data_IF_377545428213
#
_entry.id   IF_377545428213
#
_cell.length_a   1.000
_cell.length_b   1.000
_cell.length_c   1.000
_cell.angle_alpha   90.00
_cell.angle_beta   90.00
_cell.angle_gamma   90.00
#
_symmetry.space_group_name_H-M   'P 1'
#
loop_
_entity.id
_entity.type
_entity.pdbx_description
1 polymer ?
#
# COMPACT_ATOMS: atom_id res chain seq x y z
N UNK A 1 2.00 -9.11 -11.60
CA UNK A 1 1.45 -8.21 -10.86
C UNK A 1 0.39 -7.23 -11.26
N UNK A 2 -0.94 -7.53 -10.99
CA UNK A 2 -1.83 -6.57 -11.69
C UNK A 2 -1.55 -5.18 -10.52
N UNK A 3 -1.65 -4.55 -11.50
CA UNK A 3 -1.48 -3.16 -10.48
C UNK A 3 -2.49 -2.64 -10.02
N UNK A 4 -4.00 -2.78 -10.69
CA UNK A 4 -5.38 -2.47 -10.00
C UNK A 4 -5.97 -3.35 -8.81
N UNK A 5 -5.67 -4.67 -8.91
CA UNK A 5 -5.80 -5.59 -7.57
C UNK A 5 -4.98 -5.34 -6.76
N UNK A 6 -3.37 -4.37 -6.52
CA UNK A 6 -2.73 -4.06 -5.45
C UNK A 6 -3.17 -2.69 -5.02
N UNK A 7 -3.64 -2.01 -5.75
CA UNK A 7 -4.44 -0.72 -5.70
C UNK A 7 -5.95 -0.63 -4.61
N UNK A 8 -6.68 -1.47 -5.33
CA UNK A 8 -7.99 -2.26 -4.13
C UNK A 8 -7.63 -2.60 -3.40
N UNK A 9 -6.49 -3.68 -3.03
CA UNK A 9 -6.20 -4.06 -1.70
C UNK A 9 -5.42 -3.16 -0.91
N UNK A 10 -4.64 -2.39 -1.32
CA UNK A 10 -4.46 -0.73 -0.53
C UNK A 10 -5.12 0.02 -0.04
N UNK A 11 -6.16 0.18 -1.02
CA UNK A 11 -7.52 1.00 -0.31
C UNK A 11 -8.09 0.49 0.66
N UNK A 12 -8.39 -1.24 0.77
CA UNK A 12 -9.21 -2.09 1.60
C UNK A 12 -8.30 -1.96 2.60
N UNK A 13 -7.20 -2.11 3.13
CA UNK A 13 -6.37 -2.28 4.28
C UNK A 13 -6.57 -0.83 4.60
N UNK A 14 -6.42 0.47 4.01
CA UNK A 14 -6.41 1.72 4.63
C UNK A 14 -7.76 1.51 5.44
N UNK A 15 -9.01 1.33 4.60
CA UNK A 15 -10.08 1.25 5.19
C UNK A 15 -10.95 2.68 5.26
N UNK A 16 -10.69 3.57 6.56
CA UNK A 16 -11.48 4.77 6.66
C UNK A 16 -10.44 5.78 7.40
N UNK A 17 -9.51 5.18 7.36
CA UNK A 17 -7.52 5.77 7.81
C UNK A 17 -7.87 6.92 6.55
N UNK A 18 -7.06 8.02 7.34
CA UNK A 18 -6.86 9.17 6.02
C UNK A 18 -5.80 8.48 5.27
N UNK A 19 -5.03 9.63 4.20
CA UNK A 19 -4.07 9.08 3.51
C UNK A 19 -3.03 9.80 4.39
N UNK A 20 -3.02 10.83 4.44
CA UNK A 20 -2.03 11.35 5.75
C UNK A 20 -1.47 10.82 6.92
N UNK A 21 -2.62 9.97 7.26
CA UNK A 21 -2.20 9.49 8.74
C UNK A 21 -1.53 7.79 8.72
N UNK A 22 -1.76 7.43 7.50
CA UNK A 22 -1.09 6.06 6.65
C UNK A 22 0.32 6.53 6.14
N UNK A 23 0.45 7.73 5.40
CA UNK A 23 1.50 7.97 5.20
C UNK A 23 2.39 8.33 5.89
N UNK A 24 2.26 8.76 6.86
CA UNK A 24 2.82 9.06 8.07
C UNK A 24 3.21 8.32 8.76
N UNK A 25 2.08 7.19 8.96
CA UNK A 25 2.73 6.16 9.86
C UNK A 25 3.73 4.84 8.99
N UNK A 26 3.46 5.16 8.09
CA UNK A 26 4.73 4.51 6.64
C UNK A 26 6.31 5.16 6.43
N UNK A 27 6.01 6.25 6.65
CA UNK A 27 7.09 7.27 6.76
C UNK A 27 7.68 7.47 5.35
N UNK A 28 6.39 7.54 4.21
CA UNK A 28 6.32 7.95 3.21
C UNK A 28 5.47 9.23 2.76
N UNK A 29 5.31 10.03 1.20
CA UNK A 29 4.58 11.12 1.59
C UNK A 29 3.19 10.53 1.07
N UNK A 30 2.25 11.51 1.38
CA UNK A 30 0.92 11.43 0.94
C UNK A 30 0.65 10.97 -0.48
N UNK A 31 1.29 11.80 -1.49
CA UNK A 31 1.19 11.16 -2.71
C UNK A 31 1.80 10.28 -3.25
N UNK A 32 3.03 9.46 -2.70
CA UNK A 32 3.63 8.22 -3.11
C UNK A 32 2.35 7.11 -3.00
N UNK A 33 1.99 7.30 -1.70
CA UNK A 33 0.32 6.54 -1.08
C UNK A 33 -0.62 6.88 -2.18
N UNK A 34 -0.78 7.21 -2.61
CA UNK A 34 -1.67 8.00 -3.52
C UNK A 34 -1.30 7.40 -4.95
N UNK A 35 -0.11 7.47 -5.36
CA UNK A 35 0.11 6.55 -6.67
C UNK A 35 -0.15 5.08 -6.62
N UNK A 36 -0.17 4.39 -4.90
CA UNK A 36 -0.15 3.15 -5.01
C UNK A 36 -1.39 2.50 -4.75
N UNK A 37 -2.22 3.54 -4.26
CA UNK A 37 -3.59 3.29 -4.27
C UNK A 37 -4.90 3.68 -5.73
N UNK A 38 -3.84 4.36 -6.44
CA UNK A 38 -4.32 4.24 -8.14
C UNK A 38 -4.02 3.68 -8.70
N UNK A 39 -2.84 2.50 -8.86
CA UNK A 39 -2.21 1.42 -9.52
C UNK A 39 -1.02 2.45 -10.45
N UNK A 40 -1.01 3.89 -10.40
CA UNK A 40 0.12 4.53 -11.14
C UNK A 40 1.66 3.88 -10.79
N UNK A 41 1.98 3.31 -9.63
CA UNK A 41 3.20 3.61 -9.19
C UNK A 41 3.14 1.97 -8.26
N UNK A 42 4.32 0.92 -8.42
CA UNK A 42 4.45 0.15 -7.60
C UNK A 42 5.32 0.22 -6.51
N UNK A 43 4.92 0.08 -4.86
CA UNK A 43 5.82 0.55 -3.86
C UNK A 43 7.71 -0.36 -3.85
N UNK A 44 8.83 0.22 -4.07
CA UNK A 44 9.85 -0.80 -3.49
C UNK A 44 9.56 -1.77 -2.44
N UNK A 45 10.09 -2.90 -2.41
CA UNK A 45 10.27 -4.08 -1.40
C UNK A 45 10.37 -3.47 -0.32
N UNK A 46 11.42 -2.34 0.18
CA UNK A 46 11.38 -1.95 1.53
C UNK A 46 9.75 -1.42 1.86
N UNK A 47 9.38 -0.76 0.91
CA UNK A 47 7.91 0.30 1.42
C UNK A 47 6.89 -1.07 1.16
N UNK A 48 7.04 -1.96 0.37
CA UNK A 48 5.97 -3.24 0.17
C UNK A 48 6.07 -3.93 1.88
N UNK A 49 7.07 -4.12 2.35
CA UNK A 49 7.22 -4.47 4.04
C UNK A 49 6.63 -4.22 5.14
N UNK A 50 7.44 -2.35 4.86
CA UNK A 50 6.61 -1.77 5.94
C UNK A 50 4.94 -1.68 5.58
N UNK A 51 4.56 -1.25 4.57
CA UNK A 51 2.98 -1.59 4.55
C UNK A 51 2.45 -2.75 5.23
N UNK A 52 2.78 -4.39 4.75
CA UNK A 52 2.83 -5.65 4.53
C UNK A 52 2.57 -5.33 6.75
N UNK A 53 3.41 -5.04 7.37
CA UNK A 53 4.51 -5.06 8.55
C UNK A 53 3.19 -4.24 9.04
N UNK A 54 2.62 -2.62 8.67
CA UNK A 54 1.66 -1.77 9.25
C UNK A 54 0.34 -2.37 9.26
N UNK A 55 0.10 -3.38 8.56
CA UNK A 55 -1.01 -4.16 8.33
C UNK A 55 -1.25 -5.55 9.17
N UNK A 56 -0.36 -5.80 9.05
CA UNK A 56 0.05 -6.95 9.63
C UNK A 56 -0.24 -8.46 9.15
N UNK A 57 -0.24 -8.07 7.98
CA UNK A 57 -0.62 -9.08 6.93
C UNK A 57 0.15 -9.75 5.83
N UNK A 58 1.15 -10.70 5.55
CA UNK A 58 1.96 -11.31 4.41
C UNK A 58 2.13 -10.26 3.39
N UNK A 59 3.54 -9.81 2.86
CA UNK A 59 3.64 -9.24 1.71
C UNK A 59 2.99 -9.91 0.91
N UNK A 60 3.26 -11.31 0.56
CA UNK A 60 2.54 -12.11 -0.72
C UNK A 60 0.99 -11.41 -0.69
N UNK A 61 0.29 -11.32 0.31
CA UNK A 61 -1.08 -11.13 0.13
C UNK A 61 -1.68 -10.10 -0.48
N UNK A 62 -0.64 -8.85 -0.36
CA UNK A 62 -0.76 -7.57 -1.03
C UNK A 62 -0.16 -7.28 -2.45
N UNK A 63 0.76 -7.83 -2.67
CA UNK A 63 1.17 -7.96 -4.02
C UNK A 63 1.73 -8.87 -5.15
N UNK A 64 1.93 -10.36 -4.81
CA UNK A 64 1.73 -11.49 -5.18
C UNK A 64 1.20 -12.19 -5.64
N UNK A 65 0.11 -12.58 -4.93
CA UNK A 65 -1.07 -13.44 -5.19
C UNK A 65 -2.22 -13.21 -6.75
N UNK A 66 -1.88 -11.98 -7.47
CA UNK A 66 -2.99 -11.83 -7.93
C UNK A 66 -2.53 -11.33 -9.73
#
# INVERSE_FOLDING_TARGET
>A
MNKEKIAEILVTLRGDRSREEVAKALGISVSALQMYENAKRVPKDEIKLKIANYYGVPVESIFFNH
#
